data_IF_058357622619
#
_entry.id   IF_058357622619
#
_cell.length_a   1.000
_cell.length_b   1.000
_cell.length_c   1.000
_cell.angle_alpha   90.00
_cell.angle_beta   90.00
_cell.angle_gamma   90.00
#
_symmetry.space_group_name_H-M   'P 1'
#
loop_
_entity.id
_entity.type
_entity.pdbx_description
1 polymer ?
#
# COMPACT_ATOMS: atom_id res chain seq x y z
N UNK A 1 -0.66 -11.29 5.71
CA UNK A 1 -1.72 -10.61 4.89
C UNK A 1 -1.10 -9.71 4.44
N UNK A 2 -0.90 -9.60 3.11
CA UNK A 2 -0.52 -8.56 2.44
C UNK A 2 -1.58 -7.53 2.05
N UNK A 3 -1.72 -6.30 2.12
CA UNK A 3 -3.07 -5.22 1.95
C UNK A 3 -2.23 -5.19 0.23
N UNK A 4 -3.78 -5.58 -0.48
CA UNK A 4 -3.20 -5.16 -1.67
C UNK A 4 -4.27 -3.94 -2.24
N UNK A 5 -3.89 -2.85 -2.71
CA UNK A 5 -4.82 -1.79 -3.60
C UNK A 5 -4.86 -1.62 -4.56
N UNK A 6 -6.54 -2.14 -4.93
CA UNK A 6 -6.95 -1.80 -5.80
C UNK A 6 -6.97 -0.75 -6.85
N UNK A 7 -6.07 -0.58 -7.75
CA UNK A 7 -6.10 0.94 -8.99
C UNK A 7 -6.49 0.77 -10.10
N UNK A 8 -7.15 -0.75 -10.54
CA UNK A 8 -8.04 -1.02 -11.79
C UNK A 8 -9.12 0.13 -12.45
N UNK A 9 -9.71 0.75 -11.58
CA UNK A 9 -10.61 1.41 -11.75
C UNK A 9 -10.04 2.96 -12.10
N UNK A 10 -9.04 3.19 -11.21
CA UNK A 10 -8.09 4.79 -11.95
C UNK A 10 -7.27 3.72 -12.94
N UNK A 11 -6.60 3.21 -13.29
CA UNK A 11 -6.44 2.45 -14.99
C UNK A 11 -7.12 2.14 -16.04
N UNK A 12 -8.31 1.99 -15.32
CA UNK A 12 -9.65 2.19 -17.31
C UNK A 12 -9.82 3.05 -17.07
N UNK A 13 -9.84 4.15 -16.26
CA UNK A 13 -10.52 6.03 -16.34
C UNK A 13 -9.13 6.11 -17.26
N UNK A 14 -7.75 5.77 -16.84
CA UNK A 14 -7.00 6.63 -17.89
C UNK A 14 -6.61 5.92 -19.00
N UNK A 15 -6.83 4.96 -19.42
CA UNK A 15 -7.27 4.02 -20.44
C UNK A 15 -8.50 5.03 -21.74
N UNK A 16 -9.94 4.69 -20.88
CA UNK A 16 -10.54 5.68 -21.46
C UNK A 16 -10.31 7.44 -22.17
N UNK A 17 -9.52 7.57 -20.92
CA UNK A 17 -8.80 9.16 -21.40
C UNK A 17 -8.65 9.44 -22.34
N UNK A 18 -7.21 8.50 -22.75
CA UNK A 18 -5.94 8.25 -23.36
C UNK A 18 -6.54 7.85 -25.15
N UNK A 19 -7.91 6.74 -24.97
CA UNK A 19 -8.64 6.59 -26.26
C UNK A 19 -9.72 7.78 -26.30
N UNK A 20 -10.01 8.92 -25.61
CA UNK A 20 -10.80 10.08 -26.14
C UNK A 20 -9.61 10.72 -26.56
N UNK A 21 -8.43 11.06 -25.84
CA UNK A 21 -7.49 12.14 -26.78
C UNK A 21 -6.74 11.56 -28.01
N UNK A 22 -7.07 10.01 -28.34
CA UNK A 22 -6.71 9.80 -29.76
C UNK A 22 -7.84 10.17 -30.46
N UNK A 23 -8.56 10.16 -30.31
CA UNK A 23 -9.77 10.42 -30.71
C UNK A 23 -10.08 12.01 -31.56
N UNK A 24 -9.80 12.65 -30.36
CA UNK A 24 -9.83 14.17 -29.90
C UNK A 24 -8.74 14.98 -31.35
N UNK A 25 -7.38 13.96 -30.94
CA UNK A 25 -6.35 14.50 -32.17
C UNK A 25 -6.81 14.31 -33.43
N UNK A 26 -7.50 12.95 -34.30
CA UNK A 26 -8.06 12.62 -35.31
C UNK A 26 -8.83 13.22 -35.75
N UNK A 27 -9.53 13.84 -35.05
CA UNK A 27 -10.93 14.66 -35.13
C UNK A 27 -9.85 16.70 -35.36
N UNK A 28 -8.95 17.11 -34.86
CA UNK A 28 -8.10 18.17 -35.05
C UNK A 28 -7.53 18.03 -36.20
N UNK A 29 -7.10 16.89 -36.26
CA UNK A 29 -6.27 16.55 -38.14
C UNK A 29 -7.44 16.55 -39.45
N UNK A 30 -8.55 16.09 -39.36
CA UNK A 30 -9.34 16.41 -40.29
C UNK A 30 -10.42 17.99 -39.73
N UNK A 31 -10.19 18.46 -39.17
CA UNK A 31 -10.57 19.97 -38.72
C UNK A 31 -9.29 20.98 -39.13
N UNK A 32 -8.29 20.76 -38.93
CA UNK A 32 -7.34 21.59 -39.99
C UNK A 32 -6.98 21.08 -41.18
N UNK A 33 -7.21 19.76 -41.75
CA UNK A 33 -7.25 19.95 -43.36
C UNK A 33 -8.62 20.40 -44.21
N UNK A 34 -9.43 20.62 -43.64
CA UNK A 34 -10.49 21.45 -44.33
C UNK A 34 -10.25 23.41 -44.29
N UNK A 35 -9.35 23.90 -43.42
CA UNK A 35 -9.07 25.08 -43.69
C UNK A 35 -8.00 25.20 -44.34
N UNK A 36 -7.13 24.01 -44.41
CA UNK A 36 -6.35 24.76 -45.99
C UNK A 36 -6.71 23.87 -47.20
N UNK A 37 -7.76 23.34 -47.68
CA UNK A 37 -8.40 23.97 -48.72
C UNK A 37 -9.24 25.32 -48.78
N UNK A 38 -8.58 26.45 -49.40
CA UNK A 38 -9.30 27.67 -49.72
C UNK A 38 -9.82 27.75 -50.82
N UNK A 39 -9.83 27.16 -51.47
CA UNK A 39 -10.41 27.06 -52.87
C UNK A 39 -11.93 26.97 -53.10
N UNK A 40 -12.42 26.51 -52.10
CA UNK A 40 -13.92 25.97 -52.18
C UNK A 40 -14.73 27.45 -52.48
N UNK A 41 -15.78 27.82 -53.14
CA UNK A 41 -16.59 28.74 -52.99
C UNK A 41 -17.92 28.34 -52.21
N UNK A 42 -18.24 28.70 -51.13
CA UNK A 42 -19.49 28.24 -49.71
C UNK A 42 -19.93 29.74 -49.71
N UNK A 43 -21.24 30.23 -49.73
CA UNK A 43 -21.83 31.73 -48.92
C UNK A 43 -21.59 31.58 -47.61
N UNK A 44 -20.82 30.28 -46.73
CA UNK A 44 -21.16 30.19 -45.38
C UNK A 44 -19.87 30.05 -45.19
N UNK A 45 -18.92 29.85 -45.92
CA UNK A 45 -17.52 30.14 -45.90
C UNK A 45 -16.90 30.68 -44.17
N UNK A 46 -17.04 31.75 -44.18
CA UNK A 46 -16.77 32.53 -42.79
C UNK A 46 -17.65 31.93 -41.97
N UNK A 47 -18.28 31.26 -41.60
CA UNK A 47 -18.97 30.99 -40.37
C UNK A 47 -18.81 29.11 -40.17
N UNK A 48 -18.47 29.04 -41.78
CA UNK A 48 -17.80 26.98 -41.02
C UNK A 48 -16.20 27.65 -40.37
N UNK A 49 -15.49 28.13 -41.17
CA UNK A 49 -14.21 28.61 -40.57
C UNK A 49 -14.04 29.07 -38.82
N UNK A 50 -14.78 29.93 -38.42
CA UNK A 50 -15.20 30.62 -37.68
C UNK A 50 -15.31 29.43 -36.43
N UNK A 51 -16.66 28.45 -36.98
CA UNK A 51 -16.99 27.02 -36.02
C UNK A 51 -15.66 26.25 -35.89
N UNK A 52 -15.02 26.18 -37.12
CA UNK A 52 -13.78 25.50 -36.95
C UNK A 52 -12.94 25.51 -35.77
N UNK A 53 -11.95 26.60 -36.21
CA UNK A 53 -11.69 27.36 -35.37
C UNK A 53 -12.31 27.04 -33.45
N UNK A 54 -13.13 27.61 -33.47
CA UNK A 54 -13.66 27.23 -31.80
C UNK A 54 -13.46 25.69 -31.93
N UNK A 55 -13.88 24.34 -32.42
CA UNK A 55 -14.02 23.22 -31.94
C UNK A 55 -12.40 22.98 -32.02
N UNK A 56 -11.14 23.38 -32.92
CA UNK A 56 -9.94 23.18 -32.14
C UNK A 56 -9.32 23.69 -30.86
N UNK A 57 -10.33 24.98 -30.81
CA UNK A 57 -9.68 25.51 -29.54
C UNK A 57 -10.18 24.49 -28.27
N UNK A 58 -11.84 24.00 -28.88
CA UNK A 58 -11.91 23.27 -27.47
C UNK A 58 -11.66 21.66 -27.44
N UNK A 59 -10.71 21.31 -28.33
CA UNK A 59 -10.37 20.34 -28.89
C UNK A 59 -8.81 20.53 -28.20
N UNK A 60 -8.08 21.60 -27.95
CA UNK A 60 -6.58 22.04 -27.60
C UNK A 60 -7.08 21.88 -26.00
N UNK A 61 -7.99 22.14 -25.33
CA UNK A 61 -8.40 22.02 -23.97
C UNK A 61 -8.42 20.95 -23.91
N UNK A 62 -8.97 20.07 -24.24
CA UNK A 62 -10.14 18.83 -23.74
C UNK A 62 -8.40 17.45 -24.10
N UNK A 63 -7.63 17.74 -24.60
CA UNK A 63 -6.43 17.27 -24.89
C UNK A 63 -5.56 17.35 -23.63
N UNK A 64 -5.13 18.82 -23.08
CA UNK A 64 -4.78 19.48 -21.80
C UNK A 64 -5.24 18.86 -20.64
N UNK A 65 -6.07 18.51 -20.91
CA UNK A 65 -7.08 18.20 -19.50
C UNK A 65 -7.09 16.71 -19.25
N UNK A 66 -7.32 15.54 -20.74
CA UNK A 66 -6.59 14.19 -20.58
C UNK A 66 -4.84 14.45 -20.23
N UNK A 67 -3.95 15.19 -20.63
CA UNK A 67 -2.97 14.67 -19.80
C UNK A 67 -2.58 14.93 -18.92
N UNK A 68 -3.22 16.24 -18.03
CA UNK A 68 -3.47 16.10 -16.68
C UNK A 68 -3.69 15.23 -16.14
N UNK A 69 -5.03 14.88 -16.55
CA UNK A 69 -5.32 13.32 -15.83
C UNK A 69 -4.76 12.13 -15.74
N UNK A 70 -4.11 12.07 -16.45
CA UNK A 70 -3.20 10.99 -16.92
C UNK A 70 -1.92 11.16 -16.06
N UNK A 71 -1.30 12.10 -16.12
CA UNK A 71 -0.76 12.27 -14.86
C UNK A 71 -0.19 12.82 -13.85
N UNK A 72 -2.18 12.90 -13.53
CA UNK A 72 -2.19 12.78 -11.69
C UNK A 72 -2.89 10.69 -11.72
N UNK A 73 -3.31 10.40 -12.40
CA UNK A 73 -3.42 8.81 -12.57
C UNK A 73 -2.15 8.09 -12.50
N UNK A 74 -0.89 8.74 -13.16
CA UNK A 74 -0.13 7.94 -13.05
C UNK A 74 0.84 8.03 -11.02
N UNK A 75 0.45 9.83 -10.56
CA UNK A 75 1.30 9.85 -9.24
C UNK A 75 0.47 9.28 -8.63
N UNK A 76 -1.03 9.04 -8.42
CA UNK A 76 -1.76 8.67 -7.45
C UNK A 76 -1.76 7.11 -7.52
N UNK A 77 -1.44 6.51 -8.69
CA UNK A 77 -0.79 5.19 -8.89
C UNK A 77 0.39 5.03 -8.06
N UNK A 78 0.94 5.47 -8.29
CA UNK A 78 2.51 5.42 -7.75
C UNK A 78 2.84 5.75 -6.07
N UNK A 79 2.05 6.79 -5.65
CA UNK A 79 1.78 6.97 -4.30
C UNK A 79 1.06 5.72 -3.44
N UNK A 80 0.01 5.19 -4.06
CA UNK A 80 -0.74 3.69 -3.77
C UNK A 80 0.42 2.47 -3.58
N UNK A 81 1.09 2.12 -4.69
CA UNK A 81 2.01 0.95 -4.57
C UNK A 81 3.05 1.64 -3.58
N UNK A 82 3.84 2.68 -3.50
CA UNK A 82 4.35 3.53 -2.27
C UNK A 82 3.78 3.01 -0.77
N UNK A 83 2.81 3.09 -0.58
CA UNK A 83 1.78 2.90 0.72
C UNK A 83 1.42 1.90 1.03
N UNK A 84 1.82 0.78 -0.13
CA UNK A 84 1.10 -0.57 -0.08
C UNK A 84 2.61 -1.26 0.76
N UNK A 85 3.59 -0.60 -0.23
CA UNK A 85 4.81 -1.21 -0.10
C UNK A 85 5.30 -0.68 1.75
N UNK A 86 5.09 0.39 1.94
CA UNK A 86 5.32 1.29 3.52
C UNK A 86 5.01 -0.18 4.14
N UNK A 87 3.45 -0.59 4.42
CA UNK A 87 2.53 -0.80 5.31
C UNK A 87 3.01 -2.70 5.28
N UNK A 88 3.60 -3.10 4.14
CA UNK A 88 3.93 -4.44 4.52
C UNK A 88 5.14 -4.14 5.37
N UNK A 89 6.14 -3.58 4.88
CA UNK A 89 7.27 -3.44 5.82
C UNK A 89 7.25 -3.58 7.35
N UNK A 90 5.82 -2.37 7.53
CA UNK A 90 5.48 -2.62 9.21
C UNK A 90 4.85 -3.68 9.21
N UNK A 91 4.46 -4.11 8.69
CA UNK A 91 3.55 -6.12 8.91
C UNK A 91 4.85 -6.34 9.14
N UNK A 92 6.22 -7.04 8.32
CA UNK A 92 7.01 -7.79 8.31
C UNK A 92 7.88 -7.24 9.81
N UNK A 93 7.94 -6.09 10.28
CA UNK A 93 8.89 -5.40 11.39
C UNK A 93 7.78 -5.83 13.17
N UNK A 94 6.27 -5.64 12.53
CA UNK A 94 5.59 -6.07 13.54
C UNK A 94 5.31 -7.57 13.72
N UNK A 95 5.50 -8.78 13.02
CA UNK A 95 5.50 -10.00 13.24
C UNK A 95 7.30 -10.46 13.44
N UNK A 96 8.33 -9.59 12.99
CA UNK A 96 9.51 -9.89 13.56
C UNK A 96 9.65 -9.39 15.42
N UNK A 97 9.05 -8.37 15.46
CA UNK A 97 8.91 -8.28 17.12
C UNK A 97 7.72 -8.82 17.88
N UNK A 98 7.13 -9.31 17.40
CA UNK A 98 5.96 -10.27 18.33
C UNK A 98 6.62 -11.86 18.13
N UNK A 99 7.37 -12.11 17.35
CA UNK A 99 8.67 -13.91 17.64
C UNK A 99 9.23 -13.07 18.67
N UNK A 100 9.89 -11.98 18.39
CA UNK A 100 11.00 -11.92 19.52
C UNK A 100 10.55 -12.02 21.23
N UNK A 101 9.27 -11.15 21.12
CA UNK A 101 8.71 -11.27 22.35
C UNK A 101 7.77 -12.76 23.23
N UNK A 102 7.43 -13.51 22.22
CA UNK A 102 7.40 -15.30 22.18
C UNK A 102 8.14 -15.64 22.53
N UNK A 103 9.49 -15.45 21.84
CA UNK A 103 10.88 -16.11 22.32
C UNK A 103 11.39 -15.66 23.60
N UNK A 104 11.38 -14.43 24.28
CA UNK A 104 11.41 -14.02 26.05
C UNK A 104 10.72 -14.71 26.79
N UNK A 105 9.38 -14.66 26.47
CA UNK A 105 8.37 -15.36 27.53
C UNK A 105 8.43 -16.88 27.76
N UNK A 106 8.43 -17.57 26.23
CA UNK A 106 9.55 -18.92 26.22
C UNK A 106 10.45 -19.14 27.29
N UNK A 107 11.58 -18.62 27.19
CA UNK A 107 12.36 -18.44 27.79
C UNK A 107 12.91 -17.70 29.61
N UNK A 108 11.41 -17.04 30.19
CA UNK A 108 11.06 -16.98 31.29
C UNK A 108 10.46 -18.20 31.44
N UNK A 109 9.54 -18.59 31.16
CA UNK A 109 8.71 -19.84 31.48
C UNK A 109 9.59 -20.93 32.07
N UNK A 110 10.53 -21.41 30.93
CA UNK A 110 11.59 -22.67 31.18
C UNK A 110 12.54 -22.00 32.25
N UNK A 111 12.53 -21.27 32.91
CA UNK A 111 13.63 -20.16 33.81
C UNK A 111 12.71 -20.73 35.32
N UNK A 112 11.95 -19.89 34.91
CA UNK A 112 10.92 -20.78 36.34
C UNK A 112 10.46 -21.95 36.56
N UNK A 113 10.67 -22.54 35.06
CA UNK A 113 10.29 -24.32 35.91
C UNK A 113 11.46 -24.90 36.33
N UNK A 114 12.72 -24.35 35.72
CA UNK A 114 13.67 -24.87 36.44
C UNK A 114 14.04 -24.69 37.62
N UNK A 115 13.75 -23.45 38.12
CA UNK A 115 13.72 -22.77 39.52
C UNK A 115 13.21 -24.02 40.41
N UNK A 116 11.72 -24.22 40.18
CA UNK A 116 10.37 -24.99 40.44
C UNK A 116 11.05 -26.65 40.36
N UNK A 117 11.57 -26.76 39.49
CA UNK A 117 11.93 -28.06 39.59
C UNK A 117 12.92 -28.21 40.62
N UNK A 118 14.63 -27.39 40.36
CA UNK A 118 15.57 -27.54 41.13
C UNK A 118 15.32 -27.74 43.04
N UNK A 119 14.90 -25.77 43.39
CA UNK A 119 14.63 -25.58 44.52
C UNK A 119 13.92 -26.07 45.44
N UNK A 120 12.98 -26.27 44.74
CA UNK A 120 11.68 -26.60 45.83
C UNK A 120 12.07 -27.81 46.72
N UNK A 121 12.33 -28.96 45.70
CA UNK A 121 12.45 -29.94 46.65
C UNK A 121 13.94 -30.04 46.87
N UNK A 122 14.79 -29.43 46.89
CA UNK A 122 15.95 -29.26 47.70
C UNK A 122 15.77 -28.77 48.69
N UNK A 123 14.79 -27.25 48.91
CA UNK A 123 14.50 -26.72 50.37
C UNK A 123 13.64 -27.68 51.02
N UNK A 124 12.85 -28.62 50.04
CA UNK A 124 12.12 -29.67 51.23
C UNK A 124 12.81 -30.97 51.77
N UNK A 125 14.09 -31.38 51.40
CA UNK A 125 14.87 -32.50 51.42
C UNK A 125 15.88 -31.49 52.71
N UNK A 126 16.07 -30.33 52.70
CA UNK A 126 17.10 -29.77 53.49
C UNK A 126 15.90 -29.43 54.90
N UNK A 127 14.75 -28.98 54.72
CA UNK A 127 13.88 -29.05 55.91
C UNK A 127 13.88 -30.38 56.49
N UNK A 128 13.66 -31.65 55.69
CA UNK A 128 13.43 -32.80 56.01
C UNK A 128 14.64 -33.13 56.79
N UNK A 129 15.57 -32.69 56.27
CA UNK A 129 17.15 -33.32 57.14
C UNK A 129 17.21 -32.29 58.50
N UNK A 130 16.62 -31.37 58.93
CA UNK A 130 16.90 -30.67 60.05
C UNK A 130 16.06 -31.17 61.19
N UNK A 131 14.64 -31.62 60.51
CA UNK A 131 14.02 -32.40 61.11
C UNK A 131 14.43 -33.62 62.02
N UNK A 132 15.17 -34.59 61.18
CA UNK A 132 15.35 -35.60 61.85
C UNK A 132 16.95 -35.31 62.79
N UNK A 133 17.46 -34.20 62.56
CA UNK A 133 18.52 -34.09 63.14
C UNK A 133 17.90 -33.39 64.64
N UNK A 134 17.15 -32.62 65.04
CA UNK A 134 16.49 -32.82 66.41
C UNK A 134 15.39 -33.64 66.76
N UNK A 135 14.64 -34.25 66.07
CA UNK A 135 14.38 -34.99 66.65
C UNK A 135 15.20 -36.59 67.09
N UNK A 136 16.16 -37.18 66.55
CA UNK A 136 17.28 -37.73 67.25
C UNK A 136 18.20 -36.75 68.66
N UNK A 137 18.71 -35.64 68.50
CA UNK A 137 19.11 -34.68 69.68
C UNK A 137 17.47 -34.67 70.68
N UNK A 138 16.67 -34.73 70.41
CA UNK A 138 15.77 -34.94 71.22
C UNK A 138 15.50 -36.03 72.10
N UNK A 139 16.07 -37.28 71.88
CA UNK A 139 16.38 -38.71 71.69
C UNK A 139 18.02 -38.81 73.14
N UNK A 140 18.50 -37.76 72.49
CA UNK A 140 19.85 -38.12 73.45
C UNK A 140 19.89 -37.80 74.99
N UNK A 141 18.34 -36.75 75.26
CA UNK A 141 18.48 -36.23 76.46
C UNK A 141 17.47 -37.16 77.92
#
# INVERSE_FOLDING_TARGET
MRISINTDNLQTAAKASNEAAMSLQQANAILSAITTHQDWVCPNKTVINQLIEGNRQRISRLLADATSFDQAVLEVTEQFLQAEASIDRRLDTLDGLLSQINAANAIEAGTLSTVASNFIPAAGQAVSSLLQVEERRGEDK
#
